data_IF_945354359259
#
_entry.id   IF_945354359259
#
_cell.length_a   1.000
_cell.length_b   1.000
_cell.length_c   1.000
_cell.angle_alpha   90.00
_cell.angle_beta   90.00
_cell.angle_gamma   90.00
#
_symmetry.space_group_name_H-M   'P 1'
#
loop_
_entity.id
_entity.type
_entity.pdbx_description
1 polymer ?
#
# COMPACT_ATOMS: atom_id res chain seq x y z
N UNK A 1 24.67 14.23 43.61
CA UNK A 1 23.37 14.53 43.78
C UNK A 1 22.97 14.60 42.51
N UNK A 2 22.16 13.34 42.16
CA UNK A 2 20.96 12.90 40.73
C UNK A 2 20.07 13.91 40.16
N UNK A 3 19.14 15.09 39.62
CA UNK A 3 18.12 15.34 38.77
C UNK A 3 17.44 14.44 39.96
N UNK A 4 17.06 13.56 39.71
CA UNK A 4 16.06 12.60 40.38
C UNK A 4 15.98 12.30 41.89
N UNK A 5 17.31 12.30 42.42
CA UNK A 5 17.43 12.84 44.11
C UNK A 5 16.97 13.72 44.44
N UNK A 6 16.87 14.75 43.53
CA UNK A 6 16.83 16.23 43.76
C UNK A 6 15.18 16.47 43.71
N UNK A 7 14.57 15.81 42.53
CA UNK A 7 13.28 15.29 42.76
C UNK A 7 12.32 14.55 43.67
N UNK A 8 13.43 13.53 44.04
CA UNK A 8 12.62 13.09 45.34
C UNK A 8 12.52 13.66 46.17
N UNK A 9 13.96 14.06 46.79
CA UNK A 9 13.68 15.21 47.74
C UNK A 9 13.26 16.37 47.86
N UNK A 10 12.13 16.74 46.97
CA UNK A 10 11.43 18.08 46.73
C UNK A 10 9.45 17.10 47.01
N UNK A 11 9.56 15.86 47.20
CA UNK A 11 7.96 15.28 46.75
C UNK A 11 8.30 13.91 48.07
N UNK A 12 9.07 14.36 48.95
CA UNK A 12 9.00 13.11 50.61
C UNK A 12 9.44 11.86 50.12
N UNK A 13 10.74 12.08 48.87
CA UNK A 13 11.11 10.83 48.64
C UNK A 13 10.38 10.04 47.75
N UNK A 14 9.47 10.30 47.48
CA UNK A 14 8.40 9.71 46.21
C UNK A 14 8.63 10.11 45.00
N UNK A 15 9.06 9.56 43.74
CA UNK A 15 9.25 9.56 42.33
C UNK A 15 7.70 8.86 41.22
N UNK A 16 7.89 9.13 39.98
CA UNK A 16 6.83 8.85 39.33
C UNK A 16 4.93 8.49 40.39
N UNK A 17 4.53 9.44 40.64
CA UNK A 17 3.11 9.25 40.93
C UNK A 17 1.76 9.20 40.09
N UNK A 18 1.47 8.13 40.52
CA UNK A 18 0.47 7.89 39.81
C UNK A 18 -0.59 6.94 40.13
N UNK A 19 -1.98 7.61 40.11
CA UNK A 19 -3.70 7.19 40.28
C UNK A 19 -3.60 6.02 39.64
N UNK A 20 -4.20 5.39 40.28
CA UNK A 20 -4.75 3.75 39.79
C UNK A 20 -6.39 3.19 40.49
N UNK A 21 -7.04 2.30 40.07
CA UNK A 21 -7.83 2.07 40.50
C UNK A 21 -8.11 1.07 41.71
N UNK A 22 -6.88 0.62 41.59
CA UNK A 22 -7.11 -0.17 43.43
C UNK A 22 -6.50 0.93 44.32
N UNK A 23 -5.68 2.39 44.06
CA UNK A 23 -4.51 3.15 45.20
C UNK A 23 -3.79 4.28 43.82
N UNK A 24 -2.61 4.59 44.88
CA UNK A 24 -2.12 5.66 44.60
C UNK A 24 -0.48 4.77 44.22
N UNK A 25 0.08 4.23 43.04
CA UNK A 25 1.37 4.21 42.38
C UNK A 25 2.10 5.37 42.88
N UNK A 26 3.34 5.10 43.06
CA UNK A 26 4.56 5.25 43.98
C UNK A 26 5.87 4.94 43.83
N UNK A 27 7.15 5.30 43.28
CA UNK A 27 8.49 4.39 43.15
C UNK A 27 9.41 5.58 44.75
N UNK A 28 9.72 4.52 45.34
CA UNK A 28 11.08 5.04 46.37
C UNK A 28 12.13 4.86 46.21
N UNK A 29 13.15 5.61 46.42
CA UNK A 29 14.46 5.15 46.35
C UNK A 29 15.03 4.83 48.05
N UNK A 30 15.05 3.43 48.03
CA UNK A 30 15.48 3.07 49.23
C UNK A 30 16.82 1.44 49.19
N UNK A 31 17.72 2.14 50.43
CA UNK A 31 18.79 1.12 50.08
C UNK A 31 19.49 1.03 48.63
N UNK A 32 19.61 1.55 48.45
CA UNK A 32 20.74 1.99 46.48
C UNK A 32 19.74 1.55 45.48
N UNK A 33 18.28 1.17 45.85
CA UNK A 33 17.48 0.16 45.25
C UNK A 33 16.22 1.06 44.33
N UNK A 34 15.62 1.52 43.68
CA UNK A 34 14.34 1.82 43.30
C UNK A 34 13.13 0.82 43.48
N UNK A 35 12.10 0.77 43.85
CA UNK A 35 10.89 -0.04 44.75
C UNK A 35 9.69 0.52 43.85
N UNK A 36 8.77 -0.38 43.33
CA UNK A 36 7.34 0.33 43.22
C UNK A 36 6.53 -0.03 44.57
N UNK A 37 5.53 1.15 44.84
CA UNK A 37 4.73 0.98 45.50
C UNK A 37 3.28 1.26 45.40
N UNK A 38 2.14 0.59 45.73
CA UNK A 38 1.00 1.14 45.65
C UNK A 38 0.59 1.03 46.93
N UNK A 39 -0.18 2.48 47.33
CA UNK A 39 -0.97 2.66 48.60
C UNK A 39 -2.71 1.92 48.01
N UNK A 40 -3.05 0.98 48.72
CA UNK A 40 -4.63 0.35 48.94
C UNK A 40 -5.35 1.90 48.91
N UNK A 41 -6.53 2.84 48.16
CA UNK A 41 -7.53 3.61 48.59
C UNK A 41 -7.63 2.92 50.21
N UNK A 42 -7.98 3.86 51.19
CA UNK A 42 -8.59 3.43 52.07
C UNK A 42 -10.44 3.19 52.05
N UNK A 43 -11.14 3.99 51.63
CA UNK A 43 -12.11 3.86 51.49
C UNK A 43 -12.80 2.10 50.34
N UNK A 44 -11.89 2.01 49.58
CA UNK A 44 -11.90 0.19 49.39
C UNK A 44 -11.62 -0.99 50.24
N UNK A 45 -11.12 -0.60 51.30
CA UNK A 45 -10.20 -1.32 52.42
C UNK A 45 -11.72 -1.86 53.53
N UNK A 46 -12.58 -0.97 53.34
CA UNK A 46 -13.88 -0.61 54.16
C UNK A 46 -14.62 -2.05 53.55
N UNK A 47 -14.49 -1.91 52.06
CA UNK A 47 -15.86 -3.20 51.37
C UNK A 47 -14.71 -4.72 51.48
N UNK A 48 -15.50 -5.69 52.20
CA UNK A 48 -15.42 -7.18 52.68
C UNK A 48 -14.86 -7.67 51.20
N UNK A 49 -16.20 -7.33 50.15
CA UNK A 49 -16.04 -7.78 48.32
C UNK A 49 -14.57 -7.30 47.79
N UNK A 50 -13.97 -5.92 48.31
CA UNK A 50 -13.01 -5.35 47.72
C UNK A 50 -11.59 -6.57 48.51
N UNK A 51 -11.28 -6.16 49.68
CA UNK A 51 -10.33 -7.00 50.43
C UNK A 51 -10.75 -8.48 49.97
N UNK A 52 -11.20 -9.17 49.44
CA UNK A 52 -11.45 -10.49 49.23
C UNK A 52 -10.99 -10.47 47.71
N UNK A 53 -11.57 -10.21 46.70
CA UNK A 53 -11.16 -9.47 45.49
C UNK A 53 -9.24 -9.31 45.57
N UNK A 54 -8.95 -8.88 46.72
CA UNK A 54 -7.77 -8.37 46.43
C UNK A 54 -6.92 -9.02 46.98
N UNK A 55 -7.41 -9.96 48.10
CA UNK A 55 -6.49 -10.99 48.53
C UNK A 55 -6.52 -12.20 47.73
N UNK A 56 -7.30 -12.18 46.29
CA UNK A 56 -7.41 -13.39 45.99
C UNK A 56 -6.69 -13.18 44.30
N UNK A 57 -5.89 -12.24 44.14
CA UNK A 57 -5.46 -11.17 43.14
C UNK A 57 -4.22 -11.49 43.85
N UNK A 58 -3.95 -11.26 44.52
CA UNK A 58 -2.73 -11.34 45.05
C UNK A 58 -2.04 -12.69 45.28
N UNK A 59 -2.65 -13.94 45.37
CA UNK A 59 -2.38 -15.53 45.32
C UNK A 59 -2.56 -15.45 44.12
N UNK A 60 -3.32 -15.06 43.11
CA UNK A 60 -3.04 -15.14 41.72
C UNK A 60 -1.55 -14.65 40.59
N UNK A 61 -1.33 -13.36 41.58
CA UNK A 61 -0.45 -12.81 40.51
C UNK A 61 0.76 -13.93 40.77
N UNK A 62 1.23 -14.30 42.14
CA UNK A 62 2.14 -15.32 42.25
C UNK A 62 2.51 -16.38 41.54
N UNK A 63 1.20 -16.83 40.72
CA UNK A 63 1.81 -18.13 39.77
C UNK A 63 1.16 -17.65 38.25
N UNK A 64 1.21 -16.15 38.00
CA UNK A 64 1.37 -15.74 36.46
C UNK A 64 2.76 -15.87 36.57
N UNK A 65 3.31 -16.30 34.95
CA UNK A 65 4.23 -16.70 34.21
C UNK A 65 4.58 -15.75 33.00
N UNK A 66 4.78 -14.36 32.96
CA UNK A 66 4.59 -13.80 32.17
C UNK A 66 5.83 -12.52 31.99
N UNK A 67 6.48 -12.29 30.33
CA UNK A 67 8.02 -11.18 30.95
C UNK A 67 7.03 -9.99 30.87
N UNK A 68 5.28 -9.41 30.80
CA UNK A 68 4.69 -8.32 31.14
C UNK A 68 4.16 -8.20 31.91
N UNK A 69 3.94 -8.95 32.80
CA UNK A 69 3.48 -9.20 34.40
C UNK A 69 4.24 -8.72 35.04
N UNK A 70 4.03 -7.63 35.87
CA UNK A 70 4.43 -7.14 37.20
C UNK A 70 4.10 -8.14 38.61
N UNK A 71 5.05 -8.09 39.07
CA UNK A 71 5.01 -9.14 40.69
C UNK A 71 4.82 -8.41 41.39
N UNK A 72 3.87 -8.31 42.64
CA UNK A 72 4.01 -7.46 43.52
C UNK A 72 3.71 -8.92 44.73
N UNK A 73 4.01 -8.12 46.06
CA UNK A 73 3.88 -8.82 47.18
C UNK A 73 2.82 -7.68 48.44
N UNK A 74 1.85 -8.30 49.06
CA UNK A 74 1.01 -8.00 49.82
C UNK A 74 1.67 -6.77 50.87
N UNK A 75 1.77 -6.03 51.82
CA UNK A 75 1.83 -5.77 52.58
C UNK A 75 0.73 -5.45 53.81
N UNK A 76 0.60 -5.97 55.00
CA UNK A 76 -0.16 -6.13 55.36
C UNK A 76 -0.62 -5.11 56.91
N UNK A 77 -1.42 -4.67 57.16
CA UNK A 77 -1.82 -3.44 58.61
C UNK A 77 -3.03 -4.21 59.28
N UNK A 78 -2.94 -4.55 60.02
CA UNK A 78 -4.59 -4.94 60.82
C UNK A 78 -5.11 -6.36 60.15
N UNK A 79 -4.66 -6.46 59.32
CA UNK A 79 -4.89 -8.11 58.62
C UNK A 79 -5.78 -7.42 57.42
N UNK A 80 -5.63 -6.33 56.91
CA UNK A 80 -6.29 -5.89 55.43
C UNK A 80 -4.63 -5.67 54.91
N UNK A 81 -4.99 -5.68 53.88
CA UNK A 81 -4.03 -5.16 52.94
C UNK A 81 -3.40 -4.08 52.38
N UNK A 82 -2.72 -3.16 53.23
CA UNK A 82 -2.55 -1.49 53.42
C UNK A 82 -1.55 -1.05 51.97
N UNK A 83 -0.90 -2.02 51.57
CA UNK A 83 -0.12 -1.83 50.38
C UNK A 83 0.87 -2.89 49.29
N UNK A 84 0.79 -2.50 48.11
CA UNK A 84 1.27 -3.51 47.76
C UNK A 84 3.45 -3.11 47.12
N UNK A 85 3.87 -3.94 47.37
CA UNK A 85 4.98 -3.74 47.33
C UNK A 85 5.78 -4.73 46.25
N UNK A 86 5.82 -3.71 44.66
CA UNK A 86 6.60 -4.42 43.47
C UNK A 86 7.75 -5.02 43.00
N UNK A 87 8.07 -5.96 42.91
CA UNK A 87 9.18 -6.20 42.29
C UNK A 87 10.45 -5.17 41.98
N UNK A 88 11.74 -5.27 42.00
CA UNK A 88 12.80 -4.11 41.99
C UNK A 88 12.97 -4.02 40.13
N UNK A 89 12.99 -2.63 40.16
CA UNK A 89 12.61 -1.60 38.98
C UNK A 89 12.02 -0.64 39.49
N UNK A 90 12.42 0.47 37.93
CA UNK A 90 11.95 1.05 37.82
C UNK A 90 10.91 1.35 37.07
N UNK A 91 9.30 1.85 36.96
CA UNK A 91 8.81 1.70 36.38
C UNK A 91 7.66 3.30 36.63
N UNK A 92 7.33 3.48 35.28
CA UNK A 92 6.30 4.98 35.20
C UNK A 92 5.35 4.71 34.40
N UNK A 93 4.01 5.12 34.12
CA UNK A 93 2.86 5.02 33.67
C UNK A 93 3.16 5.19 32.41
N UNK A 94 1.78 5.22 31.41
CA UNK A 94 2.27 5.45 29.96
C UNK A 94 2.30 6.94 29.70
N UNK A 95 1.07 7.57 30.95
CA UNK A 95 0.68 8.87 30.61
C UNK A 95 1.83 9.73 31.07
N UNK A 96 2.81 9.35 31.88
CA UNK A 96 4.00 9.91 32.46
C UNK A 96 5.33 9.78 31.18
N UNK A 97 4.92 8.91 30.65
CA UNK A 97 6.16 8.77 29.89
C UNK A 97 5.94 9.29 28.26
N UNK A 98 4.95 9.77 28.26
CA UNK A 98 4.02 10.77 26.85
C UNK A 98 4.31 12.10 27.21
N UNK A 99 4.63 12.03 28.55
CA UNK A 99 4.05 13.80 29.04
C UNK A 99 6.10 14.15 29.34
N UNK A 100 6.43 13.22 29.83
CA UNK A 100 8.49 13.76 30.19
C UNK A 100 8.70 13.46 28.40
N UNK A 101 8.30 12.80 27.69
CA UNK A 101 9.08 12.14 26.34
C UNK A 101 7.75 12.13 25.52
N UNK A 102 7.74 13.42 24.73
CA UNK A 102 6.65 12.74 23.54
C UNK A 102 6.53 12.31 22.33
N UNK A 103 8.04 12.05 22.13
CA UNK A 103 8.87 11.71 21.04
C UNK A 103 8.79 10.35 20.67
N UNK A 104 9.09 9.45 22.50
CA UNK A 104 8.99 8.16 22.35
C UNK A 104 8.11 7.26 20.95
N UNK A 105 6.93 8.24 20.24
CA UNK A 105 5.89 7.80 19.60
C UNK A 105 5.76 7.77 18.54
N UNK A 106 7.07 8.61 17.90
CA UNK A 106 8.11 8.76 16.46
C UNK A 106 8.66 7.58 16.17
N UNK A 107 9.05 6.79 17.54
CA UNK A 107 10.38 5.80 16.88
C UNK A 107 9.13 4.74 16.44
N UNK A 108 10.19 4.16 15.20
CA UNK A 108 9.63 3.75 14.35
C UNK A 108 8.83 2.15 14.71
N UNK A 109 9.24 1.33 15.63
CA UNK A 109 8.22 0.36 16.29
C UNK A 109 7.91 0.72 17.66
N UNK A 110 7.75 1.41 17.99
CA UNK A 110 7.29 1.90 19.65
C UNK A 110 5.65 1.38 19.48
N UNK A 111 4.67 1.88 18.78
CA UNK A 111 3.87 1.70 18.37
C UNK A 111 2.89 0.34 18.47
N UNK A 112 3.83 -0.42 17.03
CA UNK A 112 3.27 -1.63 17.20
C UNK A 112 3.90 -2.41 18.51
N UNK A 113 5.11 -2.47 19.07
CA UNK A 113 5.27 -2.86 19.93
C UNK A 113 4.79 -3.25 21.10
N UNK A 114 4.24 -1.47 21.58
CA UNK A 114 3.30 -1.52 22.66
C UNK A 114 2.15 -2.48 22.29
N UNK A 115 1.42 -2.08 21.02
CA UNK A 115 0.51 -3.47 20.47
C UNK A 115 0.54 -4.88 20.59
N UNK A 116 1.72 -5.17 20.54
CA UNK A 116 1.94 -6.76 20.45
C UNK A 116 2.19 -6.99 22.01
N UNK A 117 2.79 -6.09 22.60
CA UNK A 117 2.80 -6.42 24.12
C UNK A 117 1.46 -6.44 25.02
N UNK A 118 0.79 -5.42 24.30
CA UNK A 118 -0.24 -6.16 25.31
C UNK A 118 -0.97 -6.88 24.89
N UNK A 119 -1.52 -7.19 23.47
CA UNK A 119 -1.81 -8.00 22.99
C UNK A 119 -1.21 -9.63 23.35
N UNK A 120 0.00 -9.80 23.43
CA UNK A 120 0.89 -10.98 23.97
C UNK A 120 0.19 -11.15 25.52
N UNK A 121 0.16 -10.38 26.28
CA UNK A 121 0.10 -10.35 27.75
C UNK A 121 -1.35 -10.83 27.88
N UNK A 122 -2.67 -9.74 27.66
CA UNK A 122 -4.00 -10.12 27.29
C UNK A 122 -4.34 -11.35 26.74
N UNK A 123 -4.16 -12.14 25.90
CA UNK A 123 -3.78 -13.73 25.37
C UNK A 123 -3.68 -14.66 26.62
N UNK A 124 -2.41 -14.29 27.16
CA UNK A 124 -2.15 -15.11 28.21
C UNK A 124 -3.06 -15.14 29.59
N UNK A 125 -3.32 -14.24 29.76
CA UNK A 125 -4.31 -14.05 31.00
C UNK A 125 -5.74 -14.35 30.66
N UNK A 126 -6.33 -14.24 29.26
CA UNK A 126 -6.98 -14.77 29.00
C UNK A 126 -7.49 -16.52 29.07
N UNK A 127 -5.86 -16.71 28.63
CA UNK A 127 -6.01 -18.25 28.92
C UNK A 127 -5.85 -18.88 30.31
N UNK A 128 -5.43 -18.18 31.35
CA UNK A 128 -5.71 -18.29 32.40
C UNK A 128 -7.00 -17.35 33.04
N UNK A 129 -8.29 -17.65 32.48
CA UNK A 129 -9.51 -16.84 32.85
C UNK A 129 -9.33 -15.46 33.11
N UNK A 130 -8.70 -14.89 33.35
CA UNK A 130 -8.52 -13.48 33.92
C UNK A 130 -8.27 -12.50 32.99
N UNK A 131 -9.60 -11.47 32.68
CA UNK A 131 -9.29 -10.43 32.15
C UNK A 131 -8.87 -8.82 32.70
N UNK A 132 -8.43 -8.01 31.95
CA UNK A 132 -7.52 -6.90 32.47
C UNK A 132 -8.53 -5.67 32.89
N UNK A 133 -9.51 -5.74 31.69
CA UNK A 133 -11.04 -5.09 31.79
C UNK A 133 -10.42 -3.89 31.58
N UNK A 134 -9.34 -2.93 31.98
CA UNK A 134 -8.99 -1.51 31.96
C UNK A 134 -7.72 -1.24 31.33
N UNK A 135 -6.99 -0.90 30.18
CA UNK A 135 -5.75 -0.57 29.74
C UNK A 135 -6.24 1.22 29.45
N UNK A 136 -5.47 2.00 30.53
CA UNK A 136 -5.46 3.31 30.39
C UNK A 136 -4.34 3.19 30.62
N UNK A 137 -4.21 4.86 29.98
CA UNK A 137 -2.40 5.40 30.53
C UNK A 137 -1.75 5.21 31.36
N UNK A 138 -3.10 5.15 32.76
CA UNK A 138 -2.18 5.38 34.13
C UNK A 138 -2.39 4.02 34.38
N UNK A 139 -2.67 3.06 33.69
CA UNK A 139 -2.77 1.46 34.44
C UNK A 139 -2.36 0.61 34.10
N UNK A 140 -1.38 1.19 32.31
CA UNK A 140 -0.22 0.27 31.23
C UNK A 140 1.38 1.25 32.07
N UNK A 141 1.96 0.08 32.90
CA UNK A 141 2.65 0.80 33.57
C UNK A 141 3.84 0.28 31.86
N UNK A 142 5.73 1.31 32.09
CA UNK A 142 6.65 0.92 31.14
C UNK A 142 7.79 0.73 32.18
N UNK A 143 8.48 -0.10 32.03
CA UNK A 143 10.07 0.12 32.59
C UNK A 143 10.31 1.13 32.31
N UNK A 144 11.48 1.93 33.12
CA UNK A 144 12.57 2.90 32.69
C UNK A 144 13.60 2.17 31.87
N UNK A 145 14.13 2.95 30.77
CA UNK A 145 14.97 2.10 29.98
C UNK A 145 15.20 1.42 28.98
N UNK A 146 14.35 0.61 28.75
CA UNK A 146 14.10 -0.19 27.77
C UNK A 146 12.20 -0.26 27.05
N UNK A 147 11.31 0.66 27.94
CA UNK A 147 9.96 0.98 27.76
C UNK A 147 8.95 -0.28 27.36
N UNK A 148 9.56 -1.32 28.24
CA UNK A 148 8.81 -2.78 28.24
C UNK A 148 7.64 -2.27 28.95
N UNK A 149 6.39 -2.56 28.51
CA UNK A 149 4.90 -2.80 28.69
C UNK A 149 5.04 -3.96 30.21
N UNK A 150 4.23 -3.26 31.64
CA UNK A 150 4.25 -4.30 32.60
C UNK A 150 2.72 -3.53 33.23
N UNK A 151 2.47 -5.08 33.41
CA UNK A 151 0.87 -4.91 33.72
C UNK A 151 0.81 -5.56 35.27
N UNK A 152 -0.14 -4.26 36.30
CA UNK A 152 -0.11 -4.83 37.82
C UNK A 152 -1.09 -5.45 38.34
N UNK A 153 -2.48 -4.86 37.71
CA UNK A 153 -3.44 -5.26 38.47
C UNK A 153 -4.52 -5.78 37.57
N UNK A 154 -5.51 -6.56 37.41
CA UNK A 154 -6.63 -6.83 36.73
C UNK A 154 -7.87 -6.90 37.23
N UNK A 155 -8.50 -5.84 36.19
CA UNK A 155 -10.41 -5.87 36.26
C UNK A 155 -11.18 -7.21 36.61
N UNK A 156 -10.35 -8.08 36.31
CA UNK A 156 -11.84 -9.18 36.27
C UNK A 156 -11.80 -9.28 38.07
N UNK A 157 -10.87 -9.23 38.95
CA UNK A 157 -11.21 -9.75 40.22
C UNK A 157 -12.26 -8.90 40.98
N UNK A 158 -12.25 -7.63 40.30
CA UNK A 158 -13.52 -6.60 41.48
C UNK A 158 -14.78 -6.48 40.15
N UNK A 159 -15.14 -7.20 39.54
CA UNK A 159 -16.54 -7.07 39.01
C UNK A 159 -17.32 -7.11 39.78
N UNK A 160 -17.19 -7.99 40.80
CA UNK A 160 -18.31 -8.08 41.99
C UNK A 160 -18.45 -6.97 42.94
N UNK A 161 -17.81 -5.76 42.94
CA UNK A 161 -18.19 -4.32 43.16
C UNK A 161 -19.26 -4.08 42.53
N UNK A 162 -20.29 -3.16 43.43
CA UNK A 162 -21.43 -2.69 43.08
C UNK A 162 -21.51 -1.80 41.76
N UNK A 163 -20.74 -0.99 42.19
CA UNK A 163 -20.58 0.46 41.17
C UNK A 163 -18.96 0.74 40.52
N UNK A 164 -19.12 0.01 39.20
CA UNK A 164 -17.63 -0.43 38.43
C UNK A 164 -17.74 1.45 37.91
N UNK A 165 -18.18 2.21 37.55
CA UNK A 165 -17.79 3.12 37.11
C UNK A 165 -17.23 4.13 38.33
N UNK A 166 -17.62 4.41 40.08
CA UNK A 166 -16.91 4.83 41.07
C UNK A 166 -15.96 4.19 41.16
N UNK A 167 -15.46 2.93 41.03
CA UNK A 167 -14.05 2.39 41.07
C UNK A 167 -12.95 2.52 39.80
N UNK A 168 -13.57 2.67 38.84
CA UNK A 168 -12.40 3.07 38.19
C UNK A 168 -12.27 4.64 37.83
N UNK A 169 -13.40 5.33 38.07
CA UNK A 169 -13.13 6.77 38.14
C UNK A 169 -12.92 7.87 36.46
N UNK A 170 -12.39 8.28 36.45
CA UNK A 170 -12.01 8.64 35.10
C UNK A 170 -11.13 7.71 33.84
N UNK A 171 -10.45 6.06 34.84
CA UNK A 171 -10.31 5.47 34.01
C UNK A 171 -11.22 4.55 32.79
N UNK A 172 -12.77 4.74 33.69
CA UNK A 172 -13.84 4.33 33.12
C UNK A 172 -14.10 4.66 31.34
N UNK A 173 -13.16 5.51 31.01
CA UNK A 173 -13.58 5.90 29.55
C UNK A 173 -12.72 5.13 28.80
N UNK A 174 -11.75 4.11 29.90
CA UNK A 174 -11.02 3.01 28.78
C UNK A 174 -11.95 1.64 28.90
N UNK A 175 -12.99 1.37 30.04
CA UNK A 175 -13.87 0.20 30.10
C UNK A 175 -15.01 0.23 29.28
N UNK A 176 -14.60 -0.97 28.75
CA UNK A 176 -15.95 -1.89 28.04
C UNK A 176 -17.59 -1.24 28.36
N UNK A 177 -18.40 -0.86 27.80
CA UNK A 177 -19.80 -0.42 27.98
C UNK A 177 -20.28 -1.41 28.86
N UNK A 178 -20.57 -2.76 28.40
CA UNK A 178 -20.71 -3.70 28.92
C UNK A 178 -20.54 -4.01 30.56
N UNK A 179 -19.24 -3.54 30.70
CA UNK A 179 -18.56 -4.22 32.53
C UNK A 179 -19.12 -2.95 32.94
N UNK A 180 -19.52 -1.96 32.53
CA UNK A 180 -19.97 -0.52 33.31
C UNK A 180 -21.29 -0.99 33.92
N UNK A 181 -22.17 -1.27 33.16
CA UNK A 181 -23.63 -1.53 33.47
C UNK A 181 -24.04 -3.21 33.61
N UNK A 182 -23.01 -3.70 34.08
CA UNK A 182 -22.87 -5.32 35.29
C UNK A 182 -23.69 -6.01 33.39
N UNK A 183 -23.04 -5.99 32.39
CA UNK A 183 -23.58 -6.95 31.05
C UNK A 183 -22.81 -8.27 31.14
N UNK A 184 -22.79 -9.10 30.42
CA UNK A 184 -21.82 -10.40 30.03
C UNK A 184 -20.81 -9.77 29.43
N UNK A 185 -19.65 -10.16 30.27
CA UNK A 185 -18.21 -9.88 30.13
C UNK A 185 -17.86 -11.28 29.69
N UNK A 186 -17.05 -10.91 28.40
CA UNK A 186 -16.04 -11.62 27.97
C UNK A 186 -15.09 -11.28 27.87
N UNK A 187 -14.06 -11.68 26.81
CA UNK A 187 -12.78 -11.20 26.50
C UNK A 187 -12.45 -9.65 25.88
N UNK A 188 -13.68 -9.61 24.79
CA UNK A 188 -13.97 -8.50 24.03
C UNK A 188 -13.61 -7.10 24.94
N UNK A 189 -14.19 -7.39 25.64
CA UNK A 189 -13.75 -6.66 26.96
C UNK A 189 -12.48 -5.84 26.88
N UNK A 190 -11.60 -6.87 26.79
CA UNK A 190 -10.27 -6.41 26.78
C UNK A 190 -10.01 -5.57 25.36
N UNK A 191 -10.73 -6.05 24.26
CA UNK A 191 -10.21 -5.67 22.69
C UNK A 191 -10.88 -4.36 23.13
N UNK A 192 -11.90 -3.75 23.20
CA UNK A 192 -12.33 -2.41 23.30
C UNK A 192 -11.34 -1.40 24.30
N UNK A 193 -11.09 -2.34 25.63
CA UNK A 193 -9.89 -1.45 26.27
C UNK A 193 -8.59 -0.81 25.57
N UNK A 194 -8.04 -2.08 24.95
CA UNK A 194 -6.52 -1.87 24.24
C UNK A 194 -6.92 -1.07 23.23
N UNK A 195 -8.05 -1.07 22.23
CA UNK A 195 -7.82 0.06 21.21
C UNK A 195 -8.62 1.71 21.94
N UNK A 196 -9.16 1.53 22.86
CA UNK A 196 -8.89 2.98 23.85
C UNK A 196 -8.12 3.56 23.88
N UNK A 197 -7.30 2.58 24.80
CA UNK A 197 -5.43 2.81 24.96
C UNK A 197 -4.63 3.37 23.85
N UNK A 198 -5.18 2.82 22.97
CA UNK A 198 -3.96 3.24 21.70
C UNK A 198 -4.58 4.15 20.87
N UNK A 199 -6.04 4.98 20.67
CA UNK A 199 -6.58 5.70 20.36
C UNK A 199 -5.66 7.01 21.33
N UNK A 200 -5.87 6.95 22.29
CA UNK A 200 -5.04 7.90 23.78
C UNK A 200 -3.67 7.82 22.93
N UNK A 201 -2.82 6.76 22.70
CA UNK A 201 -1.55 7.13 21.79
C UNK A 201 -1.28 7.69 21.08
N UNK A 202 -2.60 8.24 19.95
CA UNK A 202 -2.55 8.36 18.68
C UNK A 202 -2.79 10.02 18.79
N UNK A 203 -3.09 10.39 20.37
CA UNK A 203 -3.99 11.83 20.42
C UNK A 203 -2.05 13.01 20.58
N UNK A 204 -0.87 11.87 20.33
CA UNK A 204 0.04 12.87 20.68
C UNK A 204 1.12 12.82 19.13
N UNK A 205 0.46 11.86 18.42
CA UNK A 205 0.65 11.45 16.57
C UNK A 205 -0.25 11.32 15.39
N UNK A 206 -0.14 11.61 14.27
CA UNK A 206 -0.81 11.04 13.66
C UNK A 206 -1.09 9.72 13.41
N UNK A 207 -2.77 9.72 13.22
CA UNK A 207 -3.18 7.90 13.13
C UNK A 207 -2.91 8.13 11.61
N UNK A 208 -2.31 6.67 11.59
CA UNK A 208 -2.36 6.44 10.42
C UNK A 208 -3.69 5.21 9.69
N UNK A 209 -4.41 5.28 8.15
CA UNK A 209 -5.36 4.38 8.06
C UNK A 209 -5.78 3.20 8.50
N UNK A 210 -4.49 2.72 8.82
CA UNK A 210 -4.15 1.13 9.07
C UNK A 210 -5.23 1.20 10.34
N UNK A 211 -4.33 1.97 10.97
CA UNK A 211 -4.91 1.51 13.09
C UNK A 211 -6.18 2.62 13.12
N UNK A 212 -6.96 2.91 11.94
CA UNK A 212 -7.86 4.19 12.20
C UNK A 212 -8.85 2.80 12.03
N UNK A 213 -9.49 2.64 11.35
CA UNK A 213 -10.48 1.63 10.96
C UNK A 213 -10.42 0.14 11.60
N UNK A 214 -8.93 -0.25 12.51
CA UNK A 214 -8.84 -1.38 13.30
C UNK A 214 -9.88 -1.00 14.06
N UNK A 215 -9.10 0.08 15.05
CA UNK A 215 -9.82 0.35 16.19
C UNK A 215 -10.61 0.71 16.80
N UNK A 216 -11.79 1.93 15.56
CA UNK A 216 -12.60 2.07 15.64
C UNK A 216 -13.89 0.43 15.25
N UNK A 217 -13.49 -0.88 14.88
CA UNK A 217 -14.34 -1.58 15.10
C UNK A 217 -14.18 -2.71 15.97
N UNK A 218 -12.79 -2.43 16.46
CA UNK A 218 -12.58 -2.61 18.37
C UNK A 218 -13.51 -2.09 19.25
N UNK A 219 -13.45 -0.47 19.25
CA UNK A 219 -14.02 -0.02 20.37
C UNK A 219 -15.97 0.40 19.58
N UNK A 220 -16.25 -0.69 19.07
CA UNK A 220 -17.93 -1.16 18.74
C UNK A 220 -18.53 -1.11 20.29
N UNK A 221 -19.70 -0.32 20.21
CA UNK A 221 -20.38 -0.49 22.02
C UNK A 221 -21.12 -1.98 22.06
N UNK A 222 -21.67 -2.30 21.07
CA UNK A 222 -21.48 -4.05 20.88
C UNK A 222 -20.68 -4.75 20.82
N UNK A 223 -20.47 -5.51 21.83
CA UNK A 223 -19.27 -7.13 21.74
C UNK A 223 -19.07 -7.16 20.25
N UNK A 224 -20.65 -7.98 20.28
CA UNK A 224 -20.13 -9.08 18.92
C UNK A 224 -19.88 -8.45 17.38
N UNK A 225 -19.50 -7.13 17.84
CA UNK A 225 -19.30 -6.48 16.29
C UNK A 225 -17.86 -5.78 16.18
N UNK A 226 -17.45 -6.43 17.90
CA UNK A 226 -15.51 -6.27 17.98
C UNK A 226 -14.69 -7.05 17.38
N UNK A 227 -13.66 -7.35 17.58
CA UNK A 227 -12.61 -8.49 17.73
C UNK A 227 -12.91 -9.64 18.81
N UNK A 228 -13.36 -11.28 18.28
CA UNK A 228 -13.34 -12.09 19.10
C UNK A 228 -11.92 -12.27 20.48
N UNK A 229 -10.83 -11.62 19.60
CA UNK A 229 -9.45 -12.05 20.30
C UNK A 229 -8.71 -10.69 20.40
N UNK A 230 -8.07 -10.83 21.13
CA UNK A 230 -6.54 -9.60 21.09
C UNK A 230 -5.80 -9.94 19.96
N UNK A 231 -5.61 -11.28 19.47
CA UNK A 231 -4.90 -11.26 18.42
C UNK A 231 -5.29 -11.08 17.17
N UNK A 232 -6.86 -11.12 16.74
CA UNK A 232 -7.84 -10.92 15.90
C UNK A 232 -7.52 -9.75 15.41
N UNK A 233 -7.42 -8.54 16.68
CA UNK A 233 -7.34 -7.21 16.58
C UNK A 233 -5.65 -6.69 15.57
N UNK A 234 -4.66 -7.62 16.51
CA UNK A 234 -2.81 -7.40 16.10
C UNK A 234 -3.39 -7.68 14.64
N UNK A 235 -3.68 -9.15 14.18
CA UNK A 235 -3.91 -9.56 12.55
C UNK A 235 -4.81 -8.40 11.35
N UNK A 236 -5.44 -7.95 12.14
CA UNK A 236 -6.51 -6.79 11.26
C UNK A 236 -5.73 -6.10 10.93
N UNK A 237 -4.82 -5.29 11.79
CA UNK A 237 -3.71 -4.27 11.89
C UNK A 237 -2.67 -4.79 10.79
N UNK A 238 -2.05 -5.32 11.21
CA UNK A 238 -0.91 -6.48 10.20
C UNK A 238 -1.97 -7.04 8.47
N UNK A 239 -2.36 -7.40 8.55
CA UNK A 239 -3.11 -7.32 7.32
C UNK A 239 -3.31 -6.33 6.36
N UNK A 240 -4.14 -5.05 6.79
CA UNK A 240 -3.96 -3.87 6.12
C UNK A 240 -2.70 -3.46 5.83
N UNK A 241 -1.69 -3.51 7.19
CA UNK A 241 -0.38 -2.94 6.45
C UNK A 241 0.29 -3.38 5.37
N UNK A 242 0.21 -4.55 5.58
CA UNK A 242 0.16 -5.94 4.31
C UNK A 242 -0.21 -5.64 2.82
N UNK A 243 -1.29 -4.86 3.10
CA UNK A 243 -2.20 -4.61 2.12
C UNK A 243 -1.59 -3.14 1.21
N UNK A 244 -1.20 -2.46 2.27
CA UNK A 244 -0.65 -1.01 1.90
C UNK A 244 0.43 -1.30 1.07
N UNK A 245 1.73 -1.69 2.17
CA UNK A 245 3.36 -1.88 1.35
C UNK A 245 3.61 -2.60 0.32
N UNK A 246 1.93 -3.53 -0.05
CA UNK A 246 2.24 -4.46 -1.51
C UNK A 246 1.99 -3.73 -2.47
N UNK A 247 0.35 -2.51 -2.36
CA UNK A 247 0.31 -1.68 -3.12
C UNK A 247 1.56 -0.48 -3.60
N UNK A 248 2.31 -0.28 -2.19
CA UNK A 248 3.49 0.72 -2.52
C UNK A 248 4.33 0.14 -3.68
N UNK A 249 4.77 -1.76 -3.53
CA UNK A 249 5.48 -2.38 -4.05
C UNK A 249 5.74 -2.21 -5.19
N UNK A 250 3.87 -2.48 -6.15
CA UNK A 250 3.11 -2.41 -7.06
C UNK A 250 3.25 -1.75 -7.95
N UNK A 251 3.36 -0.56 -7.37
CA UNK A 251 3.50 0.57 -7.93
C UNK A 251 4.83 1.12 -8.54
N UNK A 252 5.57 0.93 -7.62
CA UNK A 252 6.84 0.56 -7.94
C UNK A 252 7.10 -0.03 -8.88
N UNK A 253 7.47 -1.62 -9.04
CA UNK A 253 7.29 -2.44 -10.12
C UNK A 253 6.33 -1.76 -11.37
N UNK A 254 5.38 -1.04 -11.35
CA UNK A 254 4.87 -0.27 -12.85
C UNK A 254 5.97 0.45 -13.03
N UNK A 255 6.43 1.39 -12.29
CA UNK A 255 7.85 2.64 -12.88
C UNK A 255 8.29 2.32 -13.26
N UNK A 256 9.14 1.18 -12.31
CA UNK A 256 10.08 0.44 -12.69
C UNK A 256 10.15 -0.15 -14.25
N UNK A 257 8.90 -1.01 -14.38
CA UNK A 257 8.73 -1.39 -15.50
C UNK A 257 8.73 -0.56 -16.73
N UNK A 258 8.12 0.52 -16.36
CA UNK A 258 7.99 1.60 -17.83
C UNK A 258 8.97 2.74 -18.29
N UNK A 259 10.16 2.47 -17.34
CA UNK A 259 11.16 2.78 -17.16
C UNK A 259 12.01 1.75 -17.87
N UNK A 260 11.93 0.62 -17.63
CA UNK A 260 12.38 -0.54 -18.76
C UNK A 260 12.04 -0.51 -20.20
N UNK A 261 10.64 -0.32 -20.36
CA UNK A 261 10.51 -0.26 -21.56
C UNK A 261 10.77 1.15 -22.67
N UNK A 262 10.69 1.85 -21.57
CA UNK A 262 11.29 3.55 -22.36
C UNK A 262 12.95 3.16 -23.05
N UNK A 263 13.83 2.36 -21.80
CA UNK A 263 14.87 1.71 -22.09
C UNK A 263 15.10 0.76 -23.08
N UNK A 264 14.37 0.61 -23.29
CA UNK A 264 14.24 -1.05 -24.39
C UNK A 264 14.00 -0.46 -25.73
N UNK A 265 12.88 0.54 -26.03
CA UNK A 265 12.48 1.13 -27.20
C UNK A 265 13.90 1.87 -27.36
N UNK A 266 14.51 2.66 -26.39
CA UNK A 266 15.79 2.96 -26.98
C UNK A 266 17.04 2.07 -27.40
N UNK A 267 17.30 0.86 -26.87
CA UNK A 267 18.13 0.02 -27.15
C UNK A 267 18.07 -1.14 -28.25
N UNK A 268 16.35 -1.44 -28.62
CA UNK A 268 16.27 -2.28 -29.57
C UNK A 268 15.32 -1.55 -31.02
N UNK A 269 16.52 -1.82 -31.78
CA UNK A 269 15.90 -1.09 -33.56
C UNK A 269 14.64 -2.42 -33.68
N UNK A 270 13.69 -1.07 -34.46
CA UNK A 270 12.52 -1.65 -34.58
C UNK A 270 13.14 -2.67 -35.91
N UNK A 271 12.54 -3.78 -35.54
CA UNK A 271 12.61 -4.88 -36.23
C UNK A 271 12.03 -4.31 -38.30
N UNK A 272 13.55 -4.11 -39.27
CA UNK A 272 12.69 -3.88 -40.29
C UNK A 272 12.34 -5.62 -40.62
N UNK A 273 10.80 -5.63 -41.37
CA UNK A 273 10.32 -6.80 -42.03
C UNK A 273 11.21 -7.15 -43.15
N UNK A 274 12.21 -7.56 -43.46
CA UNK A 274 12.89 -7.81 -44.35
C UNK A 274 11.87 -9.18 -45.06
N UNK A 275 11.27 -8.59 -45.93
CA UNK A 275 9.96 -9.39 -46.45
C UNK A 275 11.39 -10.25 -46.83
N UNK A 276 11.42 -12.01 -46.36
CA UNK A 276 12.26 -12.81 -47.55
C UNK A 276 11.99 -13.26 -48.12
N UNK A 277 12.42 -13.04 -49.55
CA UNK A 277 12.13 -13.14 -51.01
C UNK A 277 12.76 -14.53 -50.86
N UNK A 278 11.93 -15.44 -51.39
CA UNK A 278 12.29 -17.23 -51.12
C UNK A 278 13.19 -17.44 -52.08
N UNK A 279 14.69 -17.59 -52.36
CA UNK A 279 15.53 -17.37 -53.52
C UNK A 279 14.89 -17.96 -54.42
N UNK A 280 14.79 -17.68 -55.96
CA UNK A 280 14.38 -18.52 -57.21
C UNK A 280 14.23 -20.31 -57.28
N UNK A 281 13.97 -21.12 -57.24
CA UNK A 281 14.12 -21.89 -57.29
C UNK A 281 15.28 -22.30 -58.14
N UNK A 282 16.81 -23.34 -57.19
CA UNK A 282 17.87 -23.02 -57.98
C UNK A 282 17.34 -23.83 -59.45
N UNK A 283 17.26 -23.72 -60.33
CA UNK A 283 17.34 -24.37 -61.47
C UNK A 283 18.93 -25.55 -61.42
N UNK A 284 18.25 -26.81 -61.20
CA UNK A 284 19.69 -27.91 -61.13
C UNK A 284 20.18 -27.76 -62.13
N UNK A 285 21.18 -27.35 -62.23
CA UNK A 285 22.02 -27.31 -63.43
C UNK A 285 23.38 -28.50 -62.67
N UNK A 286 23.40 -28.91 -61.88
CA UNK A 286 24.05 -29.77 -61.39
C UNK A 286 24.02 -30.67 -61.49
N UNK A 287 23.62 -31.68 -62.23
CA UNK A 287 23.44 -33.05 -62.97
C UNK A 287 23.78 -33.38 -64.36
N UNK A 288 24.72 -32.26 -64.98
CA UNK A 288 24.52 -32.21 -66.62
C UNK A 288 26.47 -32.08 -66.74
N UNK A 289 27.59 -32.62 -66.09
CA UNK A 289 28.61 -33.49 -65.70
C UNK A 289 28.62 -34.88 -65.63
N UNK A 290 27.78 -35.50 -66.33
CA UNK A 290 28.22 -37.12 -66.82
C UNK A 290 27.10 -37.76 -67.82
N UNK A 291 26.94 -36.85 -69.17
CA UNK A 291 27.07 -37.39 -70.59
C UNK A 291 27.14 -36.58 -71.61
N UNK A 292 28.13 -36.35 -72.59
CA UNK A 292 28.33 -36.74 -73.81
C UNK A 292 27.53 -35.07 -74.21
N UNK A 293 29.13 -34.18 -74.74
CA UNK A 293 28.93 -33.01 -75.12
C UNK A 293 28.48 -33.27 -76.89
N UNK A 294 27.39 -32.65 -76.77
CA UNK A 294 27.09 -32.98 -78.53
C UNK A 294 27.06 -31.21 -78.93
N UNK A 295 27.81 -31.00 -80.37
CA UNK A 295 28.12 -29.86 -80.51
C UNK A 295 27.21 -28.93 -80.98
N UNK A 296 25.74 -28.85 -81.27
CA UNK A 296 24.74 -29.04 -82.13
C UNK A 296 23.99 -27.87 -81.38
N UNK A 297 24.44 -27.73 -80.28
CA UNK A 297 22.96 -26.55 -79.38
C UNK A 297 23.68 -25.18 -78.83
N UNK A 298 24.84 -24.99 -79.45
CA UNK A 298 24.78 -22.98 -79.83
C UNK A 298 23.88 -22.50 -80.71
N UNK A 299 22.98 -22.39 -80.08
CA UNK A 299 21.73 -21.55 -80.59
C UNK A 299 21.29 -20.16 -80.02
N UNK A 300 21.63 -19.32 -80.29
CA UNK A 300 21.10 -17.96 -79.90
C UNK A 300 19.80 -17.78 -79.87
N UNK A 301 19.42 -17.15 -78.83
CA UNK A 301 17.61 -16.91 -79.14
C UNK A 301 17.61 -15.25 -78.20
N UNK A 302 17.24 -14.57 -78.81
CA UNK A 302 16.81 -12.92 -79.02
C UNK A 302 15.64 -12.86 -78.07
N UNK A 303 15.22 -11.77 -77.56
CA UNK A 303 14.29 -10.91 -76.66
C UNK A 303 12.50 -10.91 -77.59
N UNK A 304 11.98 -12.00 -77.44
CA UNK A 304 10.69 -12.32 -78.08
C UNK A 304 10.32 -13.44 -77.95
N UNK A 305 9.84 -14.15 -76.69
CA UNK A 305 8.72 -14.92 -76.38
C UNK A 305 8.02 -15.22 -75.10
N UNK A 306 7.17 -14.07 -74.39
CA UNK A 306 6.45 -14.33 -73.60
C UNK A 306 5.15 -15.18 -73.73
N UNK A 307 4.78 -16.27 -73.56
CA UNK A 307 3.89 -16.85 -73.71
C UNK A 307 2.51 -16.13 -72.96
N UNK A 308 0.88 -16.37 -73.69
CA UNK A 308 -0.07 -16.02 -73.45
C UNK A 308 -0.58 -15.79 -71.61
N UNK A 309 -0.15 -16.46 -71.15
CA UNK A 309 -0.17 -16.77 -69.84
C UNK A 309 0.83 -16.15 -68.84
N UNK A 310 2.20 -15.82 -69.41
CA UNK A 310 2.83 -15.08 -68.87
C UNK A 310 2.55 -13.62 -68.92
N UNK A 311 1.78 -13.21 -69.72
CA UNK A 311 1.25 -11.95 -69.57
C UNK A 311 0.27 -11.26 -69.20
N UNK A 312 -0.98 -12.45 -69.04
CA UNK A 312 -1.94 -12.43 -68.15
C UNK A 312 -1.65 -12.22 -66.51
N UNK A 313 -0.42 -13.27 -66.43
CA UNK A 313 0.21 -13.33 -65.08
C UNK A 313 0.61 -12.04 -64.50
N UNK A 314 1.52 -11.13 -65.78
CA UNK A 314 2.13 -9.95 -65.43
C UNK A 314 1.04 -9.03 -65.40
N UNK A 315 -0.40 -8.87 -66.27
CA UNK A 315 -1.44 -8.04 -65.83
C UNK A 315 -2.38 -8.21 -64.92
N UNK A 316 -2.42 -9.65 -64.11
CA UNK A 316 -2.90 -9.57 -62.63
C UNK A 316 -2.13 -9.50 -61.77
N UNK A 317 -0.64 -8.97 -61.94
CA UNK A 317 0.46 -8.62 -61.02
C UNK A 317 0.39 -7.20 -61.06
N UNK A 318 0.42 -6.70 -62.37
CA UNK A 318 0.17 -4.83 -62.64
C UNK A 318 -0.77 -4.61 -61.97
N UNK A 319 -2.44 -5.14 -61.76
CA UNK A 319 -3.34 -4.67 -61.54
C UNK A 319 -3.74 -4.70 -59.58
N UNK A 320 -2.73 -5.43 -58.82
CA UNK A 320 -2.90 -5.78 -57.66
C UNK A 320 -1.70 -4.79 -57.03
N UNK A 321 -0.38 -4.57 -58.03
CA UNK A 321 0.40 -3.44 -57.32
C UNK A 321 -0.45 -2.21 -57.68
N UNK A 322 -1.09 -1.78 -58.43
CA UNK A 322 -1.95 -0.64 -58.56
C UNK A 322 -3.15 -0.76 -57.54
N UNK A 323 -3.90 -1.65 -57.23
CA UNK A 323 -4.54 -1.71 -56.41
C UNK A 323 -4.22 -0.89 -54.82
N UNK A 324 -3.27 -1.88 -54.24
CA UNK A 324 -2.23 -1.46 -53.43
C UNK A 324 -1.97 -0.28 -52.82
N UNK A 325 -1.31 0.77 -54.38
CA UNK A 325 -0.70 1.62 -54.49
C UNK A 325 -2.04 2.52 -54.37
N UNK A 326 -3.15 2.79 -54.81
CA UNK A 326 -4.67 3.21 -54.37
C UNK A 326 -5.01 3.16 -53.50
N UNK A 327 -4.82 1.97 -52.40
CA UNK A 327 -5.52 2.45 -51.20
C UNK A 327 -4.48 2.73 -49.71
N UNK A 328 -3.07 2.59 -50.06
CA UNK A 328 -2.25 3.75 -49.47
C UNK A 328 -1.80 4.95 -49.63
N UNK A 329 -2.01 5.08 -51.20
CA UNK A 329 -1.94 6.84 -51.38
C UNK A 329 -3.57 7.39 -50.94
N UNK A 330 -4.59 6.83 -51.00
CA UNK A 330 -5.39 7.34 -50.80
C UNK A 330 -5.49 7.91 -49.23
N UNK A 331 -4.89 6.87 -48.49
CA UNK A 331 -5.02 7.11 -46.80
C UNK A 331 -4.12 8.61 -46.85
N UNK A 332 -2.98 7.82 -47.25
CA UNK A 332 -1.94 9.28 -46.86
C UNK A 332 -2.49 10.78 -47.63
N UNK A 333 -3.13 10.65 -48.92
CA UNK A 333 -3.25 11.55 -49.58
C UNK A 333 -4.46 12.31 -48.43
N UNK A 334 -5.31 11.94 -48.01
CA UNK A 334 -5.97 11.99 -47.38
C UNK A 334 -6.07 13.04 -45.83
N UNK A 335 -4.82 12.58 -45.32
CA UNK A 335 -3.94 12.89 -43.98
C UNK A 335 -3.25 13.95 -44.22
N UNK A 336 -2.52 14.31 -45.33
CA UNK A 336 -2.09 15.54 -45.99
C UNK A 336 -2.89 16.55 -46.33
N UNK A 337 -4.14 16.15 -47.27
CA UNK A 337 -4.92 17.41 -47.60
C UNK A 337 -6.06 17.61 -46.36
N UNK A 338 -6.26 17.00 -45.65
CA UNK A 338 -6.75 17.46 -44.96
C UNK A 338 -6.58 18.25 -43.57
N UNK A 339 -5.13 18.48 -43.70
CA UNK A 339 -4.10 19.82 -42.94
C UNK A 339 -4.63 21.42 -43.47
N UNK A 340 -5.05 21.58 -45.04
CA UNK A 340 -5.65 22.37 -45.64
C UNK A 340 -6.92 22.57 -45.83
N UNK A 341 -7.34 20.90 -45.84
CA UNK A 341 -9.22 21.68 -46.49
C UNK A 341 -9.73 21.40 -45.04
N UNK A 342 -9.57 22.33 -43.89
CA UNK A 342 -10.50 22.48 -42.87
C UNK A 342 -10.69 23.92 -42.42
N UNK A 343 -11.72 23.80 -41.83
CA UNK A 343 -12.79 25.49 -41.34
C UNK A 343 -11.18 26.63 -40.97
N UNK A 344 -10.79 26.10 -40.02
CA UNK A 344 -10.02 27.07 -39.63
C UNK A 344 -8.58 27.92 -40.63
N UNK A 345 -8.04 26.72 -41.64
CA UNK A 345 -7.09 27.21 -42.37
C UNK A 345 -7.71 27.64 -43.72
N UNK A 346 -8.95 27.36 -44.39
CA UNK A 346 -9.85 28.29 -44.92
C UNK A 346 -9.97 29.46 -44.95
N UNK A 347 -10.21 29.95 -43.78
CA UNK A 347 -10.38 31.35 -43.31
C UNK A 347 -9.38 32.05 -43.32
N UNK A 348 -8.19 31.71 -43.03
CA UNK A 348 -6.61 32.65 -43.12
C UNK A 348 -6.07 33.44 -44.53
N UNK A 349 -5.61 34.26 -44.32
CA UNK A 349 -5.00 34.69 -45.31
C UNK A 349 -4.70 34.15 -46.70
N UNK A 350 -5.06 34.71 -47.46
CA UNK A 350 -4.16 34.18 -49.08
C UNK A 350 -2.82 33.73 -48.95
N UNK A 351 -1.64 34.52 -48.67
CA UNK A 351 -0.78 34.58 -48.28
C UNK A 351 -0.29 33.22 -47.86
N UNK A 352 -0.96 33.07 -46.51
CA UNK A 352 -0.87 31.74 -46.08
C UNK A 352 -1.22 30.32 -46.74
N UNK A 353 -2.08 30.56 -47.29
CA UNK A 353 -2.64 29.36 -47.93
C UNK A 353 -1.94 28.80 -48.94
N UNK A 354 -1.28 29.91 -49.86
CA UNK A 354 -0.81 29.72 -50.78
C UNK A 354 0.60 29.11 -50.41
N UNK A 355 1.41 29.77 -49.53
CA UNK A 355 2.49 28.92 -48.42
C UNK A 355 2.35 27.20 -47.94
N UNK A 356 1.43 27.16 -47.53
CA UNK A 356 1.10 26.19 -46.94
C UNK A 356 0.34 24.81 -47.88
N UNK A 357 -0.41 25.18 -48.87
CA UNK A 357 -0.59 25.04 -49.89
C UNK A 357 0.93 24.13 -51.43
N UNK A 358 1.36 24.93 -50.68
CA UNK A 358 3.24 24.75 -51.47
C UNK A 358 3.66 23.74 -50.68
N UNK A 359 3.59 24.00 -49.38
CA UNK A 359 4.21 22.66 -48.75
C UNK A 359 3.56 21.38 -48.85
N UNK A 360 2.62 21.72 -48.53
CA UNK A 360 1.82 19.94 -48.73
C UNK A 360 1.53 19.42 -50.31
N UNK A 361 1.75 20.38 -51.47
CA UNK A 361 2.01 19.54 -52.72
C UNK A 361 3.22 18.95 -52.85
N UNK A 362 4.42 19.48 -51.96
CA UNK A 362 6.09 18.80 -51.69
C UNK A 362 5.99 17.43 -50.69
N UNK A 363 4.80 17.67 -50.36
CA UNK A 363 5.15 16.52 -49.26
C UNK A 363 4.10 15.12 -50.20
N UNK A 364 2.63 15.43 -50.64
CA UNK A 364 1.95 14.34 -51.47
C UNK A 364 2.83 14.14 -52.71
N UNK A 365 4.23 15.29 -53.27
CA UNK A 365 4.52 14.39 -54.57
C UNK A 365 6.20 13.62 -53.71
N UNK A 366 6.19 13.82 -52.62
CA UNK A 366 7.16 12.80 -52.12
C UNK A 366 6.83 11.73 -51.74
N UNK A 367 5.75 11.51 -51.04
CA UNK A 367 4.89 10.32 -50.81
C UNK A 367 3.95 9.57 -52.13
N UNK A 368 4.12 10.22 -53.44
CA UNK A 368 3.87 9.70 -54.65
C UNK A 368 5.42 8.57 -55.10
N UNK A 369 6.16 9.51 -55.11
CA UNK A 369 7.52 8.71 -55.34
C UNK A 369 7.77 7.68 -54.50
N UNK A 370 7.83 7.94 -53.45
CA UNK A 370 8.47 6.91 -52.41
C UNK A 370 7.68 5.74 -52.69
N UNK A 371 6.21 6.25 -52.60
CA UNK A 371 4.59 5.09 -52.69
C UNK A 371 4.83 4.12 -53.97
N UNK A 372 4.83 4.90 -55.17
CA UNK A 372 5.30 4.23 -56.41
C UNK A 372 6.54 3.23 -56.63
N UNK A 373 7.55 3.97 -56.18
CA UNK A 373 8.65 3.08 -56.19
C UNK A 373 8.77 1.70 -55.11
N UNK A 374 7.81 1.98 -53.99
CA UNK A 374 7.49 0.55 -53.20
C UNK A 374 6.66 -0.34 -53.86
N UNK A 375 5.60 0.32 -55.16
CA UNK A 375 4.74 -0.65 -55.81
C UNK A 375 4.92 -1.23 -57.34
N UNK A 376 7.14 -0.61 -57.52
CA UNK A 376 7.35 -1.00 -59.10
C UNK A 376 6.03 -0.80 -60.10
N UNK A 377 5.57 0.68 -59.79
CA UNK A 377 4.87 1.29 -60.76
C UNK A 377 5.63 2.15 -61.23
N UNK A 378 5.84 2.36 -62.82
CA UNK A 378 6.62 3.08 -63.73
C UNK A 378 5.93 4.61 -62.94
N UNK A 379 6.81 5.80 -63.38
CA UNK A 379 6.38 7.14 -62.42
C UNK A 379 5.07 7.78 -63.29
N UNK A 380 5.38 7.45 -64.26
CA UNK A 380 4.06 7.94 -65.41
C UNK A 380 2.63 7.60 -64.69
N UNK A 381 2.88 6.17 -64.61
CA UNK A 381 1.34 5.17 -64.28
C UNK A 381 1.26 5.56 -62.96
N UNK A 382 1.96 6.09 -61.79
CA UNK A 382 2.21 6.17 -60.50
C UNK A 382 1.55 7.84 -60.51
N UNK A 383 1.92 8.83 -61.20
CA UNK A 383 1.49 10.57 -61.29
C UNK A 383 -0.04 10.42 -61.30
N UNK A 384 -0.56 9.40 -62.96
CA UNK A 384 -1.93 9.43 -63.06
C UNK A 384 -2.96 8.90 -62.16
N UNK A 385 -2.61 7.73 -61.11
CA UNK A 385 -3.41 7.12 -59.95
C UNK A 385 -3.27 8.24 -58.77
N UNK A 386 -2.43 8.76 -58.44
CA UNK A 386 -1.81 9.69 -57.69
C UNK A 386 -2.75 10.81 -57.71
N UNK A 387 -2.74 11.95 -59.15
CA UNK A 387 -3.75 13.04 -59.86
C UNK A 387 -4.73 12.53 -59.32
N UNK A 388 -5.18 11.73 -59.72
CA UNK A 388 -6.87 11.09 -59.58
C UNK A 388 -7.60 11.06 -58.50
N UNK A 389 -6.68 10.45 -57.93
CA UNK A 389 -6.67 10.39 -56.27
C UNK A 389 -7.00 11.86 -55.36
N UNK A 390 -5.84 12.54 -55.67
CA UNK A 390 -6.02 14.40 -54.87
C UNK A 390 -7.03 14.61 -55.65
N UNK A 391 -7.57 14.67 -56.57
CA UNK A 391 -8.69 14.86 -57.39
C UNK A 391 -9.92 15.06 -56.63
N UNK A 392 -10.00 13.84 -56.48
CA UNK A 392 -11.42 12.68 -56.17
C UNK A 392 -11.46 13.61 -54.11
N UNK A 393 -10.45 13.48 -53.44
CA UNK A 393 -10.47 13.72 -52.45
C UNK A 393 -10.42 15.37 -51.91
N UNK A 394 -9.99 16.27 -52.65
CA UNK A 394 -9.91 17.47 -53.17
C UNK A 394 -11.34 17.95 -52.93
N UNK A 395 -12.11 17.63 -54.24
CA UNK A 395 -13.19 17.78 -54.45
C UNK A 395 -14.32 17.41 -53.23
N UNK A 396 -14.61 16.36 -52.92
CA UNK A 396 -14.97 15.54 -51.70
C UNK A 396 -15.02 17.03 -50.28
N UNK A 397 -13.41 17.04 -49.97
CA UNK A 397 -13.35 18.11 -48.87
C UNK A 397 -13.97 19.26 -48.88
N UNK A 398 -13.93 20.17 -50.65
CA UNK A 398 -14.45 20.97 -50.64
C UNK A 398 -16.14 21.28 -50.88
N UNK A 399 -16.32 20.09 -51.03
CA UNK A 399 -18.06 19.59 -50.40
C UNK A 399 -18.97 19.37 -49.00
N UNK A 400 -17.59 19.01 -48.35
CA UNK A 400 -18.23 18.87 -46.83
C UNK A 400 -18.00 19.87 -46.40
N UNK A 401 -17.23 21.41 -46.91
CA UNK A 401 -16.93 22.37 -46.50
C UNK A 401 -17.90 23.39 -46.37
N UNK A 402 -18.85 23.21 -47.47
CA UNK A 402 -19.94 23.79 -47.64
C UNK A 402 -21.35 23.97 -47.47
N UNK A 403 -21.16 22.40 -46.63
CA UNK A 403 -22.34 22.50 -45.63
C UNK A 403 -21.93 22.75 -44.22
#
# INVERSE_FOLDING_TARGET
MNYEEMLAAKNDGKLNRTRLPIGEYYCIHRDGKYRGHVTIRHALNESIVFSEAMKAECERNKTLQNRHQLHFSPVMENGEVSQLELEPGVYMSMEQLLLENPAVVAEKDFVEDTLKALVDITTYLHAKGIKHVCYSPKSVLVRKGDHSIMLLSHGSFYLSMDDQRAFYGEDAAFVAPEVLEHGTIDERCDVYSIAKFMESIFQHTEMTSVYKKALQRATSEMPEDRYDTPKALLQAVQARRNLVRSGYIFLAAIVLALVVFEVYQELVPQSLEVDYVKPAPRQATDDLLDDGFYPEDLGVVSSDSLSEEDLEAHRAYQAKAEEIFRKNYEKEADRILSKIYNKDYMSSSEKRFMSESQTTIDELMKAQQKMGEEASLTPERAQLIASEIIERITNEKKQQLKK
#
